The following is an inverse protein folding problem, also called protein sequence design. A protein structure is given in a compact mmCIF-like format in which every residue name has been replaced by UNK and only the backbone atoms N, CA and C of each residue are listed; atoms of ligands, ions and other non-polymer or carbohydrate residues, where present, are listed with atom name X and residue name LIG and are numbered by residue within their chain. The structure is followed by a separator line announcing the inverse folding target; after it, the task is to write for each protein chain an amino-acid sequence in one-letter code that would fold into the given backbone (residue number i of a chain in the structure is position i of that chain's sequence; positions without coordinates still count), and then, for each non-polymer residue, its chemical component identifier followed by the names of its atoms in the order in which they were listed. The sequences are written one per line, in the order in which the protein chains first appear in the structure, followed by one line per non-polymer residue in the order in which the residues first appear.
data_IF_041411584714
#
_entry.id   IF_041411584714
#
_cell.length_a   1.000
_cell.length_b   1.000
_cell.length_c   1.000
_cell.angle_alpha   90.00
_cell.angle_beta   90.00
_cell.angle_gamma   90.00
#
_symmetry.space_group_name_H-M   'P 1'
#
loop_
_entity.id
_entity.type
_entity.pdbx_description
1 polymer ?
#
# COMPACT_ATOMS: atom_id res chain seq x y z
N UNK A 1 -26.18 -24.26 -19.19
CA UNK A 1 -25.34 -24.30 -18.13
C UNK A 1 -24.29 -22.71 -18.61
N UNK A 2 -24.74 -21.62 -17.67
CA UNK A 2 -23.94 -20.63 -18.13
C UNK A 2 -22.71 -20.40 -16.98
N UNK A 3 -21.63 -20.14 -17.30
CA UNK A 3 -20.32 -20.20 -16.48
C UNK A 3 -20.70 -19.32 -15.67
N UNK A 4 -19.85 -19.39 -14.60
CA UNK A 4 -19.86 -18.18 -13.64
C UNK A 4 -18.83 -17.24 -14.31
N UNK A 5 -19.28 -15.85 -14.53
CA UNK A 5 -18.52 -14.83 -14.40
C UNK A 5 -17.56 -14.89 -13.64
N UNK A 6 -16.08 -14.11 -13.79
CA UNK A 6 -15.59 -14.05 -12.30
C UNK A 6 -15.56 -12.69 -11.93
N UNK A 7 -15.87 -13.33 -10.76
CA UNK A 7 -16.07 -11.98 -9.71
C UNK A 7 -15.06 -10.99 -9.35
N UNK A 8 -15.71 -9.68 -10.42
CA UNK A 8 -14.76 -8.61 -10.68
C UNK A 8 -14.13 -7.63 -9.24
N UNK A 9 -13.03 -7.90 -8.91
CA UNK A 9 -13.08 -7.01 -7.41
C UNK A 9 -12.55 -5.68 -8.30
N UNK A 10 -13.55 -4.63 -7.87
CA UNK A 10 -13.85 -2.88 -8.06
C UNK A 10 -14.70 -2.91 -6.98
N UNK A 11 -14.76 -2.53 -5.49
CA UNK A 11 -15.54 -1.91 -4.73
C UNK A 11 -17.04 -2.27 -4.57
N UNK A 12 -17.25 -3.47 -4.12
CA UNK A 12 -18.57 -3.85 -3.61
C UNK A 12 -19.47 -3.20 -2.80
N UNK A 13 -20.44 -2.06 -3.18
CA UNK A 13 -21.58 -1.89 -2.50
C UNK A 13 -22.20 -2.48 -1.91
N UNK A 14 -22.12 -2.82 0.15
CA UNK A 14 -22.74 -3.72 0.37
C UNK A 14 -21.98 -4.87 1.08
N UNK A 15 -22.22 -4.97 2.38
CA UNK A 15 -21.79 -6.14 3.49
C UNK A 15 -21.12 -7.49 2.28
N UNK A 16 -20.10 -7.11 1.26
CA UNK A 16 -19.27 -8.13 1.34
C UNK A 16 -18.82 -9.16 2.84
N UNK A 17 -19.18 -10.63 1.76
CA UNK A 17 -18.81 -11.70 3.33
C UNK A 17 -17.61 -11.81 4.04
N UNK A 18 -17.69 -11.73 4.76
CA UNK A 18 -16.16 -11.47 5.82
C UNK A 18 -15.46 -12.15 5.03
N UNK A 19 -15.74 -13.60 5.00
CA UNK A 19 -14.89 -14.72 4.05
C UNK A 19 -14.43 -14.26 2.98
N UNK A 20 -14.94 -13.34 1.98
CA UNK A 20 -14.38 -13.17 0.76
C UNK A 20 -13.40 -12.06 0.77
N UNK A 21 -13.59 -11.20 1.74
CA UNK A 21 -12.86 -10.30 2.05
C UNK A 21 -11.57 -10.86 2.49
N UNK A 22 -11.57 -11.82 3.42
CA UNK A 22 -10.48 -12.50 4.23
C UNK A 22 -9.74 -12.98 3.08
N UNK A 23 -10.53 -14.28 1.87
CA UNK A 23 -9.77 -14.72 1.10
C UNK A 23 -9.12 -13.94 0.01
N UNK A 24 -9.62 -12.39 -0.73
CA UNK A 24 -9.05 -11.64 -1.59
C UNK A 24 -7.67 -10.86 -0.97
N UNK A 25 -7.88 -10.95 0.80
CA UNK A 25 -6.56 -10.25 1.39
C UNK A 25 -5.36 -11.19 1.74
N UNK A 26 -6.01 -12.32 1.83
CA UNK A 26 -4.99 -13.73 1.27
C UNK A 26 -4.21 -13.66 0.07
N UNK A 27 -5.12 -13.60 -1.17
CA UNK A 27 -4.61 -13.76 -2.23
C UNK A 27 -3.73 -12.83 -2.56
N UNK A 28 -3.84 -11.44 -2.48
CA UNK A 28 -2.89 -10.17 -2.89
C UNK A 28 -1.69 -10.73 -1.51
N UNK A 29 -1.86 -10.75 -0.64
CA UNK A 29 -0.52 -11.39 0.50
C UNK A 29 0.42 -12.36 -0.76
N UNK A 30 -0.49 -13.35 -0.84
CA UNK A 30 0.43 -14.17 -1.38
C UNK A 30 0.63 -13.49 -3.00
N UNK A 31 0.31 -13.13 -3.40
CA UNK A 31 1.05 -12.13 -4.94
C UNK A 31 1.82 -11.55 -4.58
N UNK A 32 2.16 -11.26 -3.27
CA UNK A 32 3.22 -10.01 -2.99
C UNK A 32 4.27 -10.85 -2.22
N UNK A 33 3.89 -11.95 -1.59
CA UNK A 33 4.98 -13.25 -1.19
C UNK A 33 6.16 -13.79 -2.07
N UNK A 34 5.54 -13.79 -3.59
CA UNK A 34 5.92 -13.81 -4.99
C UNK A 34 6.83 -12.71 -5.51
N UNK A 35 7.12 -11.78 -5.53
CA UNK A 35 7.72 -10.51 -5.99
C UNK A 35 8.70 -10.92 -5.17
N UNK A 36 10.30 -11.16 -5.67
CA UNK A 36 11.21 -11.03 -5.30
C UNK A 36 12.04 -9.95 -5.87
N UNK A 37 12.81 -9.26 -5.07
CA UNK A 37 13.94 -8.09 -4.95
C UNK A 37 14.50 -8.40 -6.35
N UNK A 38 15.00 -7.98 -7.45
CA UNK A 38 16.36 -8.89 -8.79
C UNK A 38 17.48 -8.36 -7.95
N UNK A 39 18.43 -8.33 -8.24
CA UNK A 39 20.26 -8.30 -8.15
C UNK A 39 20.24 -6.64 -8.42
N UNK A 40 19.83 -6.20 -9.50
CA UNK A 40 19.49 -4.97 -10.65
C UNK A 40 18.84 -3.93 -9.17
N UNK A 41 17.67 -4.38 -9.14
CA UNK A 41 17.24 -3.62 -7.89
C UNK A 41 17.65 -3.52 -6.46
N UNK A 42 18.15 -4.54 -5.84
CA UNK A 42 19.06 -3.94 -4.77
C UNK A 42 20.37 -3.21 -4.90
N UNK A 43 21.26 -3.46 -6.35
CA UNK A 43 22.02 -2.68 -6.20
C UNK A 43 21.79 -1.20 -6.42
N UNK A 44 20.70 -0.80 -7.24
CA UNK A 44 20.15 0.18 -7.74
C UNK A 44 19.34 1.43 -6.45
N UNK A 45 18.71 0.32 -5.26
CA UNK A 45 17.53 1.08 -4.43
C UNK A 45 18.03 2.23 -4.47
N UNK A 46 18.79 2.32 -3.59
CA UNK A 46 19.17 4.21 -2.86
C UNK A 46 19.29 5.06 -4.55
N UNK A 47 19.22 4.99 -5.64
CA UNK A 47 19.48 5.63 -6.61
C UNK A 47 18.04 5.90 -7.12
N UNK A 48 17.22 4.68 -7.43
CA UNK A 48 15.74 4.50 -7.42
C UNK A 48 15.33 5.27 -6.67
N UNK A 49 15.62 5.26 -5.16
CA UNK A 49 14.61 5.68 -4.30
C UNK A 49 14.76 7.57 -4.22
N UNK A 50 15.99 8.10 -4.38
CA UNK A 50 16.49 9.49 -4.75
C UNK A 50 15.73 10.22 -5.62
N UNK A 51 16.22 9.24 -6.98
CA UNK A 51 15.38 9.61 -8.35
C UNK A 51 13.59 10.37 -8.19
N UNK A 52 13.48 8.99 -7.69
CA UNK A 52 11.71 9.14 -7.12
C UNK A 52 11.44 10.28 -5.91
N UNK A 53 12.24 10.22 -5.39
CA UNK A 53 12.15 11.70 -4.32
C UNK A 53 11.61 13.00 -4.79
N UNK A 54 12.95 13.31 -5.73
CA UNK A 54 13.22 14.36 -6.74
C UNK A 54 11.94 14.24 -7.73
N UNK A 55 11.45 13.74 -8.32
CA UNK A 55 10.55 13.69 -9.49
C UNK A 55 9.27 13.85 -8.66
N UNK A 56 8.60 13.82 -7.64
CA UNK A 56 7.65 13.71 -6.27
C UNK A 56 7.94 15.38 -6.12
N UNK A 57 9.00 15.58 -5.97
CA UNK A 57 8.83 17.00 -5.18
C UNK A 57 8.71 17.88 -6.36
N UNK A 58 9.15 17.63 -7.36
CA UNK A 58 9.11 18.66 -8.85
C UNK A 58 7.81 18.20 -9.04
N UNK A 59 6.84 17.51 -9.23
CA UNK A 59 5.72 17.05 -9.57
C UNK A 59 4.43 18.10 -8.65
N UNK A 60 5.12 17.63 -6.72
CA UNK A 60 4.32 17.70 -5.59
C UNK A 60 5.02 19.00 -4.60
N UNK A 61 5.38 19.86 -5.12
CA UNK A 61 6.28 21.14 -4.19
C UNK A 61 5.71 21.04 -2.60
N UNK A 62 4.36 20.81 -3.07
CA UNK A 62 3.35 21.47 -1.60
C UNK A 62 3.46 20.07 -0.53
N UNK A 63 4.12 18.88 -1.10
CA UNK A 63 4.25 17.63 -0.32
C UNK A 63 5.64 17.60 0.81
N UNK A 64 6.49 18.77 0.70
CA UNK A 64 8.06 18.40 0.40
C UNK A 64 8.19 18.29 1.66
N UNK A 65 6.80 18.76 2.94
CA UNK A 65 7.42 18.80 4.61
C UNK A 65 6.95 17.14 4.72
N UNK A 66 6.32 16.12 4.09
CA UNK A 66 5.72 14.74 4.37
C UNK A 66 6.83 14.67 3.94
N UNK A 67 6.97 14.31 2.61
CA UNK A 67 7.51 13.65 1.94
C UNK A 67 9.30 13.62 2.26
N UNK A 68 9.97 14.64 2.95
CA UNK A 68 10.88 15.17 3.73
C UNK A 68 10.92 13.66 5.19
N UNK A 69 10.15 14.22 5.74
CA UNK A 69 9.70 13.51 6.66
C UNK A 69 9.70 12.03 6.60
N UNK A 70 8.83 11.46 5.50
CA UNK A 70 9.04 9.82 5.14
C UNK A 70 10.29 9.81 4.68
N UNK A 71 11.17 10.72 4.24
CA UNK A 71 12.61 10.39 3.85
C UNK A 71 13.28 9.98 4.62
N UNK A 72 13.56 10.50 6.09
CA UNK A 72 13.78 10.23 7.15
C UNK A 72 13.69 8.79 7.61
N UNK A 73 12.75 8.05 7.27
CA UNK A 73 12.15 6.26 7.53
C UNK A 73 12.24 5.70 6.42
N UNK A 74 13.05 6.10 5.47
CA UNK A 74 13.10 5.36 4.32
C UNK A 74 13.75 4.12 4.34
N UNK A 75 15.36 4.01 5.43
CA UNK A 75 15.92 3.21 5.35
C UNK A 75 15.22 1.75 6.49
N UNK A 76 14.71 2.55 7.44
CA UNK A 76 13.53 1.48 7.93
C UNK A 76 12.65 0.82 7.85
N UNK A 77 11.76 1.56 6.42
CA UNK A 77 10.87 0.83 5.65
C UNK A 77 11.55 -0.19 4.45
N UNK A 78 12.85 0.26 4.06
CA UNK A 78 13.00 -1.04 3.23
C UNK A 78 13.77 -2.17 4.39
N UNK A 79 14.31 -1.91 5.42
CA UNK A 79 14.29 -3.02 6.11
C UNK A 79 13.49 -3.80 6.36
N UNK A 80 12.32 -3.01 6.95
CA UNK A 80 10.94 -4.03 7.06
C UNK A 80 10.93 -4.39 5.87
N UNK A 81 10.62 -4.06 4.63
CA UNK A 81 10.57 -4.69 3.30
C UNK A 81 11.43 -5.62 3.02
N UNK A 82 12.60 -5.60 3.35
CA UNK A 82 13.39 -6.54 3.19
C UNK A 82 13.33 -7.87 4.45
N UNK A 83 12.54 -7.87 5.33
CA UNK A 83 12.50 -8.91 6.37
C UNK A 83 11.17 -9.42 5.86
N UNK A 84 10.15 -9.18 5.05
CA UNK A 84 9.42 -9.34 4.06
C UNK A 84 9.74 -10.57 3.64
N UNK A 85 10.57 -10.37 2.75
CA UNK A 85 10.91 -11.51 1.78
C UNK A 85 11.16 -13.09 2.09
N UNK A 86 11.02 -13.24 3.50
CA UNK A 86 11.29 -14.34 4.23
C UNK A 86 9.83 -14.77 4.51
N UNK A 87 9.17 -13.87 4.59
CA UNK A 87 8.25 -14.02 5.90
C UNK A 87 7.40 -15.42 4.58
N UNK A 88 6.66 -16.39 5.31
CA UNK A 88 5.62 -17.08 4.84
C UNK A 88 4.20 -17.70 5.14
N UNK A 89 4.26 -16.86 6.24
CA UNK A 89 2.75 -16.54 7.44
C UNK A 89 2.37 -15.18 7.00
N UNK A 90 0.60 -15.39 6.19
CA UNK A 90 0.09 -14.32 6.09
C UNK A 90 -0.38 -13.52 7.17
N UNK A 91 -0.62 -13.60 8.09
CA UNK A 91 -0.45 -13.06 9.60
C UNK A 91 0.80 -12.23 9.86
N UNK A 92 1.86 -12.84 9.72
CA UNK A 92 3.24 -11.94 9.90
C UNK A 92 3.49 -10.81 8.97
N UNK A 93 2.91 -11.21 7.71
CA UNK A 93 3.60 -10.35 6.50
C UNK A 93 2.15 -9.58 6.75
N UNK A 94 0.93 -9.22 7.14
CA UNK A 94 0.21 -8.63 7.37
C UNK A 94 0.32 -7.63 8.77
N UNK A 95 1.10 -7.95 9.71
CA UNK A 95 1.13 -7.36 11.15
C UNK A 95 2.46 -6.60 10.09
N UNK A 96 3.22 -7.23 9.63
CA UNK A 96 4.66 -6.33 9.03
C UNK A 96 4.49 -5.33 8.19
N UNK A 97 3.54 -5.37 7.08
CA UNK A 97 2.86 -4.04 6.54
C UNK A 97 2.33 -3.32 7.68
N UNK A 98 1.58 -3.43 8.36
CA UNK A 98 0.55 -2.86 8.93
C UNK A 98 1.46 -2.15 9.45
N UNK A 99 2.52 -2.63 10.33
CA UNK A 99 3.50 -1.64 11.27
C UNK A 99 4.28 -0.73 10.59
N UNK A 100 4.46 -0.73 9.48
CA UNK A 100 5.06 0.02 8.29
C UNK A 100 4.42 1.40 8.36
N UNK A 101 3.03 0.99 8.40
CA UNK A 101 1.98 2.38 8.49
C UNK A 101 1.68 3.17 9.45
N UNK A 102 1.51 1.92 10.51
CA UNK A 102 0.74 2.34 11.93
C UNK A 102 2.20 2.93 12.60
N UNK A 103 3.02 2.89 13.13
CA UNK A 103 4.42 2.84 13.92
C UNK A 103 4.63 4.15 12.76
N UNK A 104 5.09 4.21 11.75
CA UNK A 104 5.37 5.23 10.65
C UNK A 104 5.46 6.50 10.91
N UNK A 105 3.32 6.31 10.84
CA UNK A 105 3.11 7.24 11.07
C UNK A 105 3.00 7.70 9.11
N UNK A 106 2.73 7.19 8.13
CA UNK A 106 3.12 7.31 6.98
C UNK A 106 2.02 7.55 6.16
N UNK A 107 1.66 8.39 5.61
CA UNK A 107 0.23 8.59 4.81
C UNK A 107 0.21 7.30 3.55
N UNK A 108 -1.02 6.45 3.44
CA UNK A 108 -0.43 5.91 2.57
C UNK A 108 -0.62 6.32 1.09
N UNK A 109 -1.32 7.67 0.91
CA UNK A 109 -1.49 8.61 -0.48
C UNK A 109 -0.27 8.61 -0.85
N UNK A 110 0.48 9.46 0.13
CA UNK A 110 2.15 10.07 -0.33
C UNK A 110 2.80 9.00 -0.69
N UNK A 111 2.83 7.86 0.18
CA UNK A 111 3.53 6.53 -0.37
C UNK A 111 3.01 5.84 -1.09
N UNK A 112 1.37 5.99 -1.75
CA UNK A 112 1.31 5.55 -3.02
C UNK A 112 2.18 5.68 -4.09
N UNK A 113 2.10 7.45 -4.13
CA UNK A 113 2.43 7.95 -5.15
C UNK A 113 4.03 8.13 -5.21
N UNK A 114 4.46 8.12 -4.35
CA UNK A 114 6.12 7.73 -4.07
C UNK A 114 6.43 6.48 -4.57
N UNK A 115 6.07 5.18 -4.08
CA UNK A 115 6.11 4.15 -4.70
C UNK A 115 6.08 3.64 -6.28
N UNK A 116 4.64 4.36 -6.42
CA UNK A 116 4.62 4.60 -7.67
C UNK A 116 5.71 5.03 -8.93
N UNK A 117 6.35 6.12 -8.46
CA UNK A 117 7.18 6.50 -9.16
C UNK A 117 8.31 5.58 -8.78
N UNK A 118 8.83 5.35 -7.83
CA UNK A 118 9.74 4.32 -7.46
C UNK A 118 9.89 3.40 -8.53
N UNK A 119 8.46 2.75 -8.96
CA UNK A 119 7.98 1.88 -9.98
C UNK A 119 8.69 1.83 -11.53
N UNK A 120 8.13 3.02 -11.67
CA UNK A 120 8.88 4.29 -13.11
C UNK A 120 10.26 4.31 -12.84
N UNK A 121 10.76 4.81 -12.17
CA UNK A 121 12.42 4.31 -11.97
C UNK A 121 12.65 3.20 -12.44
N UNK A 122 12.69 2.19 -11.30
CA UNK A 122 12.84 1.07 -11.56
C UNK A 122 12.79 0.00 -12.59
N UNK A 123 11.93 0.73 -13.26
CA UNK A 123 11.31 0.19 -14.51
C UNK A 123 12.97 0.73 -15.99
N UNK A 124 13.03 1.68 -15.55
CA UNK A 124 13.94 2.81 -16.21
C UNK A 124 15.50 1.72 -16.34
N UNK A 125 15.87 1.94 -15.00
CA UNK A 125 17.21 1.00 -14.49
C UNK A 125 17.28 -0.08 -14.99
N UNK A 126 16.34 -0.88 -14.09
CA UNK A 126 16.36 -2.06 -14.51
C UNK A 126 15.42 -2.91 -15.69
N UNK A 127 14.27 -2.94 -15.31
CA UNK A 127 13.31 -3.97 -15.99
C UNK A 127 11.61 -3.55 -15.62
N UNK A 128 10.74 -4.11 -16.33
CA UNK A 128 9.22 -3.73 -15.55
C UNK A 128 8.97 -4.87 -14.50
N UNK A 129 9.66 -6.38 -14.83
CA UNK A 129 9.70 -6.99 -13.73
C UNK A 129 10.07 -6.46 -12.08
N UNK A 130 10.86 -5.18 -12.25
CA UNK A 130 11.45 -4.75 -10.55
C UNK A 130 10.27 -3.68 -10.32
N UNK A 131 9.78 -3.34 -11.12
CA UNK A 131 8.51 -1.97 -11.09
C UNK A 131 7.37 -2.59 -10.66
N UNK A 132 7.28 -3.94 -10.73
CA UNK A 132 6.45 -5.06 -9.91
C UNK A 132 6.59 -4.85 -8.58
N UNK A 133 7.54 -5.11 -8.17
CA UNK A 133 8.08 -5.00 -6.69
C UNK A 133 7.39 -4.26 -5.88
N UNK A 134 7.78 -2.63 -6.20
CA UNK A 134 7.07 -1.47 -5.54
C UNK A 134 5.41 -1.50 -5.93
N UNK A 135 5.14 -1.76 -7.25
CA UNK A 135 3.44 -1.80 -6.88
C UNK A 135 2.86 -2.45 -6.35
N UNK A 136 3.34 -3.67 -6.21
CA UNK A 136 2.69 -5.08 -5.13
C UNK A 136 2.62 -4.25 -3.71
N UNK A 137 3.89 -4.08 -3.52
CA UNK A 137 4.01 -3.71 -1.62
C UNK A 137 3.15 -2.53 -1.68
N UNK A 138 3.12 -1.49 -2.99
CA UNK A 138 2.00 -0.30 -2.49
C UNK A 138 0.75 -0.90 -2.96
N UNK A 139 -0.11 -1.54 -3.41
CA UNK A 139 -1.19 -2.05 -3.80
C UNK A 139 -1.01 -2.82 -2.24
N UNK A 140 -0.80 -3.43 -1.27
CA UNK A 140 -0.89 -3.93 -0.14
C UNK A 140 -1.02 -2.80 1.12
N UNK A 141 -0.06 -1.70 0.87
CA UNK A 141 -0.08 -0.77 2.09
C UNK A 141 -1.53 0.08 1.72
N UNK A 142 -2.30 0.50 0.56
CA UNK A 142 -3.08 0.42 0.33
C UNK A 142 -4.96 -0.22 0.49
N UNK A 143 -4.46 -1.17 0.57
CA UNK A 143 -5.45 -2.44 0.40
C UNK A 143 -5.53 -2.96 1.94
N UNK A 144 -4.86 -3.35 2.67
CA UNK A 144 -4.75 -4.19 4.19
C UNK A 144 -5.64 -2.85 4.79
N UNK A 145 -4.89 -1.86 4.96
CA UNK A 145 -5.55 -0.85 5.75
C UNK A 145 -7.06 -0.54 5.81
N UNK A 146 -7.75 -0.30 4.05
CA UNK A 146 -8.74 0.13 3.57
C UNK A 146 -10.18 -1.09 3.59
N UNK A 147 -9.69 -2.48 3.61
CA UNK A 147 -10.35 -4.11 3.86
C UNK A 147 -10.12 -4.17 5.48
N UNK A 148 -8.91 -3.46 5.90
CA UNK A 148 -9.49 -3.88 7.72
C UNK A 148 -10.49 -2.90 8.29
N UNK A 149 -10.30 -1.65 8.13
CA UNK A 149 -11.41 -0.71 8.11
C UNK A 149 -12.69 -0.92 7.79
N UNK A 150 -13.32 -1.64 6.67
CA UNK A 150 -14.44 -1.89 6.50
C UNK A 150 -14.68 -2.90 6.92
N UNK A 151 -13.97 -4.17 7.74
CA UNK A 151 -14.13 -5.58 8.46
C UNK A 151 -14.43 -4.98 9.83
N UNK A 152 -13.69 -3.38 10.13
CA UNK A 152 -13.99 -3.12 11.67
C UNK A 152 -15.53 -2.36 11.66
N UNK A 153 -16.03 -1.92 10.50
CA UNK A 153 -17.30 -1.15 10.48
C UNK A 153 -17.97 -2.03 11.19
N UNK A 154 -18.15 -3.27 10.36
CA UNK A 154 -19.21 -4.03 10.01
C UNK A 154 -19.30 -5.23 11.73
N UNK A 155 -17.88 -5.68 12.21
CA UNK A 155 -17.68 -5.82 13.62
C UNK A 155 -18.34 -5.05 14.60
N UNK A 156 -17.81 -3.83 14.98
CA UNK A 156 -18.93 -2.51 15.25
C UNK A 156 -20.58 -2.27 14.93
N UNK A 157 -20.55 -3.37 14.11
CA UNK A 157 -22.10 -2.93 13.55
C UNK A 157 -22.28 -1.10 13.33
N UNK A 158 -21.37 -0.38 12.46
CA UNK A 158 -21.69 1.06 12.53
C UNK A 158 -21.83 1.06 10.92
N UNK A 159 -23.05 1.86 10.38
CA UNK A 159 -22.84 2.67 8.90
C UNK A 159 -21.97 2.76 8.36
N UNK A 160 -21.51 1.96 6.84
CA UNK A 160 -20.29 2.18 6.52
C UNK A 160 -20.24 4.30 6.05
N UNK A 161 -21.29 4.57 6.10
CA UNK A 161 -21.39 6.00 5.80
C UNK A 161 -20.62 6.98 6.84
N UNK A 162 -21.03 6.69 7.98
CA UNK A 162 -20.79 7.10 9.19
C UNK A 162 -19.57 7.51 9.66
N UNK A 163 -18.48 7.22 9.06
CA UNK A 163 -17.32 7.60 9.03
C UNK A 163 -16.80 9.10 8.04
N UNK A 164 -18.02 8.63 6.39
CA UNK A 164 -17.80 9.43 5.44
C UNK A 164 -18.42 10.68 6.23
N UNK A 165 -19.75 10.64 6.67
CA UNK A 165 -20.39 12.52 7.56
C UNK A 165 -19.84 12.41 8.56
N UNK A 166 -18.99 11.48 9.76
CA UNK A 166 -17.91 12.38 10.37
C UNK A 166 -17.15 12.79 9.89
N UNK A 167 -16.21 13.19 8.61
CA UNK A 167 -14.85 13.23 8.17
C UNK A 167 -15.77 14.87 7.20
N UNK A 168 -16.82 14.76 6.67
CA UNK A 168 -17.31 15.36 5.96
C UNK A 168 -18.00 16.96 7.51
N UNK A 169 -18.30 16.49 8.40
CA UNK A 169 -18.74 17.34 9.94
C UNK A 169 -17.67 17.90 10.40
N UNK A 170 -16.36 16.91 10.47
CA UNK A 170 -14.90 17.87 11.25
C UNK A 170 -14.14 18.61 9.74
N UNK A 171 -14.69 18.42 8.54
CA UNK A 171 -14.01 19.41 7.33
C UNK A 171 -14.85 20.62 7.36
N UNK A 172 -15.99 20.75 7.94
CA UNK A 172 -16.53 22.02 8.09
C UNK A 172 -16.09 22.85 9.03
N UNK A 173 -15.39 22.53 10.10
CA UNK A 173 -15.13 22.79 11.25
C UNK A 173 -13.76 23.61 11.21
N UNK A 174 -13.43 23.43 10.12
CA UNK A 174 -11.98 23.72 9.42
C UNK A 174 -11.93 25.18 8.54
N UNK A 175 -12.95 25.41 7.96
CA UNK A 175 -13.89 26.59 7.22
C UNK A 175 -13.96 27.89 8.21
#
# INVERSE_FOLDING_TARGET
MSSPEPNTIVGTPGSADVKEIVRYIAHIIASALDVKASDCLLKNYGTITLNAMQQVLKLFPELSTELNALASKFTAIQEASRKLVGIKDPGQYADAVLTIFTTYNVDPGIYGIFAAIQAMEAAKICSDSDAKFFLVRTLLASSLPNNLYRLLLDYLSLDHNFPINLLKALLETTQ
#
